data_IF_134975902237
#
_entry.id   IF_134975902237
#
_cell.length_a   1.000
_cell.length_b   1.000
_cell.length_c   1.000
_cell.angle_alpha   90.00
_cell.angle_beta   90.00
_cell.angle_gamma   90.00
#
_symmetry.space_group_name_H-M   'P 1'
#
loop_
_entity.id
_entity.type
_entity.pdbx_description
1 polymer ?
#
# COMPACT_ATOMS: atom_id res chain seq x y z
N UNK A 1 -2.33 14.09 -6.95
CA UNK A 1 -1.04 14.10 -5.87
C UNK A 1 -1.07 12.79 -5.59
N UNK A 2 0.38 12.25 -5.70
CA UNK A 2 0.48 11.28 -5.47
C UNK A 2 0.10 10.27 -4.45
N UNK A 3 0.61 9.04 -3.88
CA UNK A 3 -0.09 8.42 -2.65
C UNK A 3 1.12 7.92 -1.51
N UNK A 4 1.24 8.05 -0.77
CA UNK A 4 2.81 7.92 0.37
C UNK A 4 1.81 7.33 1.51
N UNK A 5 2.41 5.99 1.63
CA UNK A 5 1.90 4.93 3.02
C UNK A 5 2.90 4.25 3.48
N UNK A 6 2.69 4.05 4.90
CA UNK A 6 3.78 3.46 5.90
C UNK A 6 2.93 2.13 5.92
N UNK A 7 3.58 0.58 5.43
CA UNK A 7 2.75 -0.40 5.27
C UNK A 7 3.51 -1.49 6.58
N UNK A 8 2.66 -1.67 7.47
CA UNK A 8 3.14 -2.75 8.30
C UNK A 8 3.11 -4.21 7.97
N UNK A 9 4.31 -4.57 7.13
CA UNK A 9 4.15 -6.56 6.76
C UNK A 9 5.44 -6.31 5.90
N UNK A 10 6.05 -7.52 5.88
CA UNK A 10 6.98 -8.04 5.38
C UNK A 10 7.06 -7.62 3.51
N UNK A 11 8.03 -7.32 3.26
CA UNK A 11 8.11 -6.81 1.69
C UNK A 11 7.57 -7.85 0.62
N UNK A 12 7.97 -9.45 0.81
CA UNK A 12 7.07 -9.81 -0.18
C UNK A 12 5.60 -10.08 0.42
N UNK A 13 5.13 -10.27 1.28
CA UNK A 13 3.79 -9.75 1.40
C UNK A 13 3.02 -8.41 0.39
N UNK A 14 3.90 -7.46 0.50
CA UNK A 14 3.54 -5.55 0.24
C UNK A 14 3.53 -6.39 -1.62
N UNK A 15 4.65 -6.96 -1.87
CA UNK A 15 4.85 -7.51 -3.60
C UNK A 15 3.91 -8.44 -4.10
N UNK A 16 3.55 -8.99 -3.53
CA UNK A 16 2.31 -9.88 -3.88
C UNK A 16 0.87 -9.55 -3.52
N UNK A 17 0.51 -8.68 -2.80
CA UNK A 17 -0.57 -7.74 -2.82
C UNK A 17 -0.76 -6.43 -3.71
N UNK A 18 0.15 -5.97 -4.11
CA UNK A 18 0.24 -5.28 -5.10
C UNK A 18 0.15 -5.39 -6.74
N UNK A 19 0.80 -6.99 -6.96
CA UNK A 19 1.18 -7.66 -7.85
C UNK A 19 2.40 -6.34 -9.34
N UNK A 20 1.44 -6.41 -10.41
CA UNK A 20 2.32 -5.89 -11.30
C UNK A 20 2.29 -4.22 -10.92
N UNK A 21 1.27 -3.87 -10.20
CA UNK A 21 1.89 -2.47 -9.88
C UNK A 21 2.89 -2.29 -9.13
N UNK A 22 3.92 -3.43 -8.30
CA UNK A 22 5.18 -2.75 -7.74
C UNK A 22 6.11 -2.22 -8.65
N UNK A 23 5.96 -3.04 -10.45
CA UNK A 23 7.26 -2.07 -11.02
C UNK A 23 7.20 -0.60 -11.00
N UNK A 24 5.81 -0.12 -10.64
CA UNK A 24 5.35 1.42 -10.74
C UNK A 24 5.33 2.39 -9.49
N UNK A 25 6.07 1.23 -8.56
CA UNK A 25 5.87 1.72 -7.03
C UNK A 25 7.00 1.96 -6.24
N UNK A 26 7.08 2.81 -5.56
CA UNK A 26 8.73 2.80 -4.61
C UNK A 26 8.27 1.90 -3.73
N UNK A 27 9.41 1.52 -3.12
CA UNK A 27 8.88 0.15 -1.79
C UNK A 27 10.41 0.10 -1.30
N UNK A 28 10.22 0.92 -0.11
CA UNK A 28 11.69 1.34 0.90
C UNK A 28 11.46 0.96 2.28
N UNK A 29 12.61 0.61 2.82
CA UNK A 29 12.42 -0.06 4.15
C UNK A 29 12.50 1.45 5.11
N UNK A 30 11.63 1.19 6.15
CA UNK A 30 11.56 2.38 7.05
C UNK A 30 11.87 1.76 8.27
N UNK A 31 11.40 1.06 9.05
CA UNK A 31 12.13 0.19 10.22
C UNK A 31 11.62 -1.31 9.83
N UNK A 32 12.27 -1.92 10.76
CA UNK A 32 11.67 -4.01 11.18
C UNK A 32 10.22 -3.46 11.29
N UNK A 33 9.89 -4.78 9.96
CA UNK A 33 8.70 -4.93 9.56
C UNK A 33 7.79 -3.63 9.06
N UNK A 34 8.40 -2.43 8.82
CA UNK A 34 7.76 -1.35 8.41
C UNK A 34 8.54 -0.82 6.96
N UNK A 35 7.69 -0.70 6.33
CA UNK A 35 7.71 -0.03 4.36
C UNK A 35 7.23 0.86 4.07
N UNK A 36 7.39 2.08 3.52
CA UNK A 36 7.13 3.09 2.68
C UNK A 36 6.92 3.03 1.35
N UNK A 37 5.60 2.65 0.74
CA UNK A 37 5.43 2.56 -0.50
C UNK A 37 4.94 3.96 -0.79
N UNK A 38 5.50 4.53 -2.25
CA UNK A 38 5.25 5.89 -2.72
C UNK A 38 4.99 5.34 -4.38
N UNK A 39 3.61 6.10 -4.85
CA UNK A 39 2.80 5.45 -5.82
C UNK A 39 2.81 7.29 -6.84
N UNK A 40 3.33 7.15 -7.76
CA UNK A 40 3.40 8.32 -8.20
C UNK A 40 1.58 8.50 -9.00
N UNK A 41 1.40 9.61 -9.16
CA UNK A 41 0.61 10.41 -9.45
C UNK A 41 -0.12 9.79 -11.25
N UNK A 42 0.55 9.56 -11.62
CA UNK A 42 0.39 9.48 -12.71
C UNK A 42 -0.24 7.44 -13.03
N UNK A 43 0.85 6.68 -12.02
CA UNK A 43 0.06 5.21 -11.76
C UNK A 43 -1.39 5.59 -11.10
N UNK A 44 -1.47 6.71 -9.91
CA UNK A 44 -2.72 6.19 -10.03
C UNK A 44 -3.91 6.67 -10.62
N UNK A 45 -3.93 7.75 -11.33
CA UNK A 45 -4.61 8.22 -12.67
C UNK A 45 -4.83 6.89 -13.76
N UNK A 46 -3.71 5.97 -14.06
CA UNK A 46 -4.05 4.68 -14.90
C UNK A 46 -4.68 3.56 -14.07
N UNK A 47 -4.38 3.55 -12.92
CA UNK A 47 -4.98 2.18 -12.01
C UNK A 47 -6.18 2.39 -11.23
N UNK A 48 -6.54 3.96 -11.14
CA UNK A 48 -7.28 4.21 -9.75
C UNK A 48 -7.09 4.05 -8.56
N UNK A 49 -6.82 4.89 -7.88
CA UNK A 49 -6.61 4.48 -6.67
C UNK A 49 -7.34 4.08 -5.12
N UNK A 50 -8.59 3.52 -5.48
CA UNK A 50 -8.97 2.77 -4.74
C UNK A 50 -9.22 1.50 -5.01
N UNK A 51 -8.42 1.29 -6.17
CA UNK A 51 -7.94 -0.07 -6.50
C UNK A 51 -6.82 -0.38 -5.80
N UNK A 52 -6.15 0.63 -5.86
CA UNK A 52 -4.42 0.41 -5.41
C UNK A 52 -4.86 -0.03 -3.65
N UNK A 53 -5.41 0.99 -3.29
CA UNK A 53 -5.78 1.21 -1.44
C UNK A 53 -6.95 -0.36 -1.47
N UNK A 54 -7.55 -0.72 -2.33
CA UNK A 54 -8.29 -2.41 -2.06
C UNK A 54 -7.08 -3.48 -2.19
N UNK A 55 -6.65 -3.40 -2.81
CA UNK A 55 -5.04 -4.51 -2.98
C UNK A 55 -4.29 -3.89 -1.65
N UNK A 56 -4.28 -3.31 -1.17
CA UNK A 56 -3.63 -3.24 -0.35
C UNK A 56 -4.30 -3.41 1.27
N UNK A 57 -5.88 -3.54 1.18
CA UNK A 57 -6.65 -3.35 2.16
C UNK A 57 -6.23 -4.67 3.32
N UNK A 58 -6.10 -5.57 3.17
CA UNK A 58 -5.71 -6.84 4.17
C UNK A 58 -4.10 -6.46 4.88
N UNK A 59 -3.51 -5.45 4.44
CA UNK A 59 -2.65 -4.66 5.40
C UNK A 59 -2.64 -3.59 6.42
N UNK A 60 -2.38 -3.69 7.22
CA UNK A 60 -2.63 -2.37 8.13
C UNK A 60 -1.35 -1.23 7.88
N UNK A 61 -1.66 -0.58 7.07
CA UNK A 61 -1.41 0.86 6.47
C UNK A 61 -1.32 2.54 7.02
N UNK A 62 -0.37 3.23 7.44
CA UNK A 62 -0.36 4.58 7.84
C UNK A 62 -0.14 5.24 6.80
N UNK A 63 -1.56 6.02 6.52
CA UNK A 63 -1.88 7.32 5.59
C UNK A 63 -1.13 8.75 6.05
N UNK A 64 0.16 9.14 4.96
CA UNK A 64 1.16 9.96 5.70
C UNK A 64 -0.19 11.27 5.48
N UNK A 65 -0.74 11.46 4.42
CA UNK A 65 -1.78 12.81 4.17
C UNK A 65 -2.50 12.84 5.20
N UNK A 66 -3.80 11.77 6.11
CA UNK A 66 -4.76 11.64 6.53
C UNK A 66 -3.83 11.41 8.01
N UNK A 67 -2.74 11.22 8.30
CA UNK A 67 -2.22 11.13 9.52
C UNK A 67 -2.81 10.01 9.96
N UNK A 68 -3.39 9.07 9.67
CA UNK A 68 -4.02 7.40 10.52
C UNK A 68 -3.24 6.24 10.13
N UNK A 69 -3.60 5.72 10.81
CA UNK A 69 -3.72 4.09 11.06
C UNK A 69 -4.71 3.63 10.50
N UNK A 70 -4.68 3.02 9.16
CA UNK A 70 -5.94 1.91 8.53
C UNK A 70 -5.71 0.60 8.79
N UNK A 71 -6.39 0.17 9.35
CA UNK A 71 -6.72 -1.39 10.14
C UNK A 71 -6.69 -2.04 9.01
N UNK A 72 -5.95 -3.28 8.93
CA UNK A 72 -6.27 -4.67 8.00
C UNK A 72 -7.82 -4.78 7.72
N UNK A 73 -8.39 -5.06 6.45
CA UNK A 73 -9.71 -5.73 6.66
C UNK A 73 -9.53 -7.17 6.21
N UNK A 74 -9.49 -7.82 7.32
CA UNK A 74 -9.80 -9.69 6.64
C UNK A 74 -11.61 -9.30 6.53
N UNK A 75 -11.30 -10.54 5.35
CA UNK A 75 -12.71 -10.58 4.71
C UNK A 75 -12.94 -11.80 5.36
N UNK A 76 -13.85 -12.08 6.41
CA UNK A 76 -14.14 -13.42 6.52
C UNK A 76 -15.41 -13.41 5.15
N UNK A 77 -14.53 -14.92 4.30
CA UNK A 77 -15.56 -15.56 3.52
C UNK A 77 -16.59 -16.41 4.58
N UNK A 78 -17.78 -16.15 4.62
CA UNK A 78 -18.40 -16.90 5.14
C UNK A 78 -19.11 -17.76 4.14
#
# INVERSE_FOLDING_TARGET
>A
MGLQLIVKAKRNKIEKALGLLTSECEIFPVAEDLFGISIPERSLSSVGEDVVLHKLKQLKRFDLWQGSWQESKRYWFR
#
